data_IF_655536025557
#
_entry.id   IF_655536025557
#
_cell.length_a   1.000
_cell.length_b   1.000
_cell.length_c   1.000
_cell.angle_alpha   90.00
_cell.angle_beta   90.00
_cell.angle_gamma   90.00
#
_symmetry.space_group_name_H-M   'P 1'
#
loop_
_entity.id
_entity.type
_entity.pdbx_description
1 polymer ?
#
# COMPACT_ATOMS: atom_id res chain seq x y z
N UNK A 1 -11.35 -67.24 -1.01
CA UNK A 1 -12.13 -66.25 -0.56
C UNK A 1 -11.63 -64.84 -1.32
N UNK A 2 -12.27 -63.92 -1.87
CA UNK A 2 -12.01 -62.53 -2.65
C UNK A 2 -11.12 -61.63 -1.69
N UNK A 3 -10.11 -61.28 -2.94
CA UNK A 3 -9.22 -60.24 -2.43
C UNK A 3 -9.87 -59.13 -2.25
N UNK A 4 -10.09 -58.05 -1.38
CA UNK A 4 -10.48 -56.62 -1.54
C UNK A 4 -8.95 -55.60 -2.42
N UNK A 5 -9.40 -55.16 -3.10
CA UNK A 5 -8.75 -54.17 -4.07
C UNK A 5 -9.36 -52.59 -3.14
N UNK A 6 -8.12 -52.22 -2.41
CA UNK A 6 -8.17 -50.71 -2.09
C UNK A 6 -8.01 -49.89 -3.13
N UNK A 7 -8.95 -49.29 -3.80
CA UNK A 7 -9.08 -47.70 -4.79
C UNK A 7 -8.46 -46.35 -3.98
N UNK A 8 -7.44 -46.36 -3.32
CA UNK A 8 -6.79 -45.51 -2.77
C UNK A 8 -7.39 -44.03 -4.18
N UNK A 9 -8.21 -43.29 -4.01
CA UNK A 9 -8.69 -42.21 -4.70
C UNK A 9 -7.54 -41.09 -4.39
N UNK A 10 -6.48 -40.46 -5.63
CA UNK A 10 -5.80 -39.56 -5.41
C UNK A 10 -6.79 -37.99 -5.67
N UNK A 11 -6.46 -37.26 -3.92
CA UNK A 11 -7.20 -36.32 -3.42
C UNK A 11 -6.36 -35.20 -4.28
N UNK A 12 -6.88 -34.78 -5.33
CA UNK A 12 -6.12 -33.65 -6.00
C UNK A 12 -6.88 -32.34 -5.48
N UNK A 13 -5.40 -31.82 -4.34
CA UNK A 13 -6.15 -30.66 -3.88
C UNK A 13 -5.58 -29.80 -5.04
N UNK A 14 -7.00 -28.98 -4.95
CA UNK A 14 -7.29 -27.42 -5.82
C UNK A 14 -5.56 -26.87 -5.46
N UNK A 15 -4.72 -26.65 -6.35
CA UNK A 15 -3.58 -25.24 -5.60
C UNK A 15 -4.73 -23.91 -5.55
N UNK A 16 -4.76 -23.37 -3.99
CA UNK A 16 -5.13 -22.60 -3.58
C UNK A 16 -4.75 -21.21 -4.68
N UNK A 17 -5.51 -21.18 -5.28
CA UNK A 17 -5.53 -19.83 -6.03
C UNK A 17 -4.80 -18.72 -5.14
N UNK A 18 -3.24 -18.53 -5.17
CA UNK A 18 -2.66 -17.64 -4.68
C UNK A 18 -3.66 -16.21 -5.72
N UNK A 19 -3.91 -15.43 -4.88
CA UNK A 19 -4.37 -14.18 -5.58
C UNK A 19 -3.23 -13.31 -6.48
N UNK A 20 -3.28 -12.85 -7.78
CA UNK A 20 -2.00 -12.87 -8.45
C UNK A 20 -2.15 -11.02 -8.09
N UNK A 21 -0.79 -10.72 -8.03
CA UNK A 21 -0.96 -8.71 -7.95
C UNK A 21 -1.37 -8.21 -8.91
N UNK A 22 -2.59 -7.11 -8.73
CA UNK A 22 -2.63 -5.99 -9.87
C UNK A 22 -1.68 -5.38 -10.04
N UNK A 23 -0.43 -5.13 -8.95
CA UNK A 23 0.39 -4.28 -9.15
C UNK A 23 1.63 -4.85 -8.69
N UNK A 24 2.92 -4.96 -9.25
CA UNK A 24 4.07 -5.58 -8.86
C UNK A 24 5.04 -4.04 -9.67
N UNK A 25 5.80 -3.65 -8.14
CA UNK A 25 6.98 -2.55 -8.42
C UNK A 25 8.10 -2.85 -7.79
N UNK A 26 9.53 -2.85 -8.23
CA UNK A 26 10.47 -2.63 -8.14
C UNK A 26 11.45 -1.82 -8.06
N UNK A 27 11.76 -1.70 -6.60
CA UNK A 27 12.56 -0.22 -5.73
C UNK A 27 13.48 -0.94 -5.57
N UNK A 28 14.48 -1.12 -6.44
CA UNK A 28 15.88 -1.06 -6.14
C UNK A 28 15.74 -3.25 -6.12
N UNK A 29 16.51 -3.56 -4.60
CA UNK A 29 16.31 -5.20 -4.51
C UNK A 29 14.97 -5.76 -4.16
N UNK A 30 14.62 -4.60 -3.71
CA UNK A 30 12.85 -4.31 -2.81
C UNK A 30 11.84 -4.77 -3.95
N UNK A 31 11.10 -5.59 -3.81
CA UNK A 31 9.39 -5.81 -4.58
C UNK A 31 8.15 -5.48 -3.80
N UNK A 32 7.40 -4.74 -4.40
CA UNK A 32 6.27 -4.22 -3.79
C UNK A 32 5.11 -4.48 -4.65
N UNK A 33 4.01 -5.36 -4.10
CA UNK A 33 2.84 -5.91 -4.68
C UNK A 33 1.37 -5.81 -3.47
N UNK A 34 0.97 -5.08 -4.81
CA UNK A 34 -0.58 -4.86 -4.52
C UNK A 34 -1.42 -5.66 -4.53
N UNK A 35 -2.34 -6.53 -3.87
CA UNK A 35 -2.92 -8.29 -4.20
C UNK A 35 -4.34 -7.70 -3.71
N UNK A 36 -5.54 -8.04 -4.10
CA UNK A 36 -6.84 -7.65 -3.50
C UNK A 36 -7.09 -9.53 -3.53
N UNK A 37 -7.41 -9.78 -2.33
CA UNK A 37 -7.25 -11.14 -1.60
C UNK A 37 -8.74 -10.86 -1.84
N UNK A 38 -9.73 -10.18 -1.09
CA UNK A 38 -10.94 -10.51 -1.32
C UNK A 38 -11.69 -8.95 -2.01
N UNK A 39 -12.93 -8.66 -2.01
CA UNK A 39 -13.35 -7.97 -2.63
C UNK A 39 -13.23 -6.98 -1.36
N UNK A 40 -12.88 -5.74 -1.96
CA UNK A 40 -12.17 -4.18 -0.95
C UNK A 40 -10.88 -4.45 -0.30
N UNK A 41 -10.65 -5.36 -0.24
CA UNK A 41 -9.45 -5.94 0.61
C UNK A 41 -8.08 -6.13 -0.30
N UNK A 42 -6.84 -5.12 0.11
CA UNK A 42 -6.17 -4.93 -0.43
C UNK A 42 -4.92 -5.33 0.68
N UNK A 43 -3.86 -6.31 0.23
CA UNK A 43 -2.85 -6.84 0.64
C UNK A 43 -1.51 -5.83 -0.12
N UNK A 44 -0.87 -5.17 1.19
CA UNK A 44 0.36 -4.69 0.65
C UNK A 44 1.47 -5.27 0.75
N UNK A 45 2.13 -5.85 0.29
CA UNK A 45 3.03 -7.06 0.30
C UNK A 45 4.86 -6.28 -0.25
N UNK A 46 5.75 -6.76 0.80
CA UNK A 46 7.48 -6.37 0.56
C UNK A 46 8.02 -7.96 0.31
N UNK A 47 8.65 -7.66 -0.74
CA UNK A 47 9.28 -9.23 -0.49
C UNK A 47 8.65 -10.59 0.18
N UNK A 48 7.45 -10.86 -0.69
CA UNK A 48 6.77 -11.50 -0.21
C UNK A 48 5.91 -11.65 1.23
N UNK A 49 6.20 -10.92 1.75
CA UNK A 49 5.71 -10.73 3.64
C UNK A 49 4.68 -9.50 2.99
N UNK A 50 3.43 -9.45 4.21
CA UNK A 50 2.38 -9.21 4.06
C UNK A 50 2.45 -7.87 4.95
N UNK A 51 2.87 -6.44 5.11
CA UNK A 51 3.20 -5.51 5.58
C UNK A 51 2.33 -4.79 6.12
N UNK A 52 0.83 -4.64 5.31
CA UNK A 52 -0.40 -3.95 5.62
C UNK A 52 -1.50 -4.81 5.03
N UNK A 53 -2.40 -4.54 5.19
CA UNK A 53 -3.55 -4.78 4.84
C UNK A 53 -4.78 -3.91 4.86
N UNK A 54 -5.45 -3.06 3.84
CA UNK A 54 -5.73 -2.23 3.54
C UNK A 54 -7.62 -2.86 3.11
N UNK A 55 -8.85 -3.21 4.63
CA UNK A 55 -10.26 -3.29 4.46
C UNK A 55 -10.81 -2.18 4.97
N UNK A 56 -10.56 -0.67 4.57
CA UNK A 56 -11.22 0.21 4.80
C UNK A 56 -11.49 0.92 3.22
N UNK A 57 -10.64 0.79 2.23
CA UNK A 57 -10.92 1.77 1.17
C UNK A 57 -11.35 0.77 -0.06
N UNK A 58 -11.80 1.00 -1.16
CA UNK A 58 -12.57 1.01 -2.08
C UNK A 58 -11.38 -0.01 -3.29
N UNK A 59 -10.24 0.86 -3.46
CA UNK A 59 -8.99 1.09 -4.29
C UNK A 59 -7.28 0.94 -2.98
N UNK A 60 -6.46 0.80 -3.37
CA UNK A 60 -5.18 1.22 -3.12
C UNK A 60 -4.64 0.98 -4.45
N UNK A 61 -3.46 2.50 -4.99
CA UNK A 61 -3.21 2.62 -5.81
C UNK A 61 -1.80 3.05 -5.18
N UNK A 62 -0.31 2.60 -6.18
CA UNK A 62 0.97 3.28 -6.13
C UNK A 62 1.12 3.99 -6.95
N UNK A 63 1.00 5.40 -6.03
CA UNK A 63 1.50 6.88 -6.70
C UNK A 63 2.97 6.84 -7.74
N UNK A 64 3.84 6.78 -6.71
CA UNK A 64 5.20 6.84 -6.95
C UNK A 64 6.24 6.67 -5.63
N UNK A 65 7.29 6.21 -5.84
CA UNK A 65 8.27 5.99 -4.85
C UNK A 65 9.17 7.24 -4.95
N UNK A 66 10.15 7.30 -4.10
CA UNK A 66 11.39 8.55 -3.87
C UNK A 66 12.23 7.64 -2.55
N UNK A 67 13.15 8.55 -3.04
CA UNK A 67 14.37 7.92 -2.10
C UNK A 67 14.72 9.04 -1.36
N UNK A 68 14.89 9.06 -0.04
CA UNK A 68 15.01 9.37 1.33
C UNK A 68 16.30 9.37 2.41
N UNK A 69 17.33 9.81 2.45
CA UNK A 69 18.36 8.95 2.66
C UNK A 69 18.91 8.02 2.68
N UNK A 70 18.83 7.14 1.27
CA UNK A 70 19.14 6.22 0.73
C UNK A 70 18.12 5.53 0.57
N UNK A 71 16.49 5.33 1.48
CA UNK A 71 15.42 4.80 1.76
C UNK A 71 14.55 4.62 0.80
N UNK A 72 14.13 3.58 0.51
CA UNK A 72 12.69 3.38 -0.27
C UNK A 72 11.63 4.04 -0.02
N UNK A 73 11.07 5.57 -0.15
CA UNK A 73 9.62 5.26 -0.06
C UNK A 73 8.40 5.49 -0.66
N UNK A 74 7.11 4.92 -0.95
CA UNK A 74 6.53 4.25 -1.54
C UNK A 74 4.56 5.31 -1.03
N UNK A 75 4.82 6.34 -2.06
CA UNK A 75 3.31 6.41 -1.49
C UNK A 75 1.95 6.42 -2.58
N UNK A 76 1.07 5.72 -0.97
CA UNK A 76 -0.06 4.75 -1.67
C UNK A 76 -1.28 5.94 -1.24
N UNK A 77 -2.52 5.88 -2.47
CA UNK A 77 -3.00 6.52 -2.42
C UNK A 77 -4.24 5.69 -2.50
N UNK A 78 -5.12 5.83 -1.00
CA UNK A 78 -6.67 4.68 -1.01
C UNK A 78 -7.39 5.75 -0.89
N UNK A 79 -8.16 5.25 -1.87
CA UNK A 79 -10.08 5.72 -2.31
C UNK A 79 -10.72 4.93 -1.20
N UNK A 80 -11.59 6.00 -0.71
CA UNK A 80 -12.55 5.80 0.50
C UNK A 80 -14.22 5.47 -0.53
N UNK A 81 -14.15 5.35 -1.38
CA UNK A 81 -15.71 5.52 -2.18
C UNK A 81 -16.42 6.40 -1.49
N UNK A 82 -16.22 7.69 -0.52
CA UNK A 82 -17.06 8.46 0.15
C UNK A 82 -16.97 9.76 -0.61
N UNK A 83 -18.31 10.77 -1.44
CA UNK A 83 -18.43 11.64 -1.92
C UNK A 83 -17.19 12.58 -1.65
N UNK A 84 -17.51 12.98 0.13
CA UNK A 84 -16.56 14.16 0.60
C UNK A 84 -15.17 13.96 0.57
N UNK A 85 -14.61 12.38 0.79
CA UNK A 85 -13.27 12.14 1.05
C UNK A 85 -13.04 11.09 0.03
N UNK A 86 -12.80 11.86 -1.15
CA UNK A 86 -12.33 10.56 -2.45
C UNK A 86 -11.06 9.96 -2.04
N UNK A 87 -10.31 10.65 -1.47
CA UNK A 87 -8.92 9.82 -1.90
C UNK A 87 -8.36 10.23 0.02
N UNK A 88 -7.87 9.13 0.18
CA UNK A 88 -6.33 9.18 1.19
C UNK A 88 -4.97 9.28 1.06
N UNK A 89 -4.36 8.90 1.31
CA UNK A 89 -2.76 8.81 1.03
C UNK A 89 -2.27 7.92 2.78
N UNK A 90 -0.99 7.17 2.21
CA UNK A 90 -0.06 6.62 2.68
C UNK A 90 1.28 6.42 2.38
N UNK A 91 2.16 6.39 3.49
CA UNK A 91 3.34 6.23 3.21
C UNK A 91 3.95 4.82 3.54
N UNK A 92 4.52 3.93 2.32
CA UNK A 92 5.20 2.99 2.69
C UNK A 92 6.69 3.15 2.71
N UNK A 93 7.07 3.22 4.10
CA UNK A 93 8.38 3.13 4.62
C UNK A 93 9.25 1.97 4.24
N UNK A 94 9.96 1.78 3.51
CA UNK A 94 11.00 0.31 2.69
C UNK A 94 11.99 0.61 3.57
N UNK A 95 12.43 0.95 4.61
CA UNK A 95 13.71 1.18 5.20
C UNK A 95 13.60 -0.08 6.14
N UNK A 96 14.70 -0.41 6.38
CA UNK A 96 15.27 -0.98 7.26
C UNK A 96 15.23 -0.59 8.89
N UNK A 97 14.85 -1.59 9.82
CA UNK A 97 15.25 -3.53 9.60
C UNK A 97 13.71 -3.47 8.93
N UNK A 98 12.68 -2.98 9.08
CA UNK A 98 11.30 -3.52 8.68
C UNK A 98 10.56 -2.51 7.53
N UNK A 99 9.93 -2.60 6.62
CA UNK A 99 8.83 -2.21 5.96
C UNK A 99 7.79 -1.44 7.13
N UNK A 100 7.51 -0.36 6.85
CA UNK A 100 6.39 -0.35 7.68
C UNK A 100 5.11 1.00 6.67
N UNK A 101 4.11 1.13 7.39
CA UNK A 101 2.98 1.96 6.47
C UNK A 101 2.74 3.02 7.87
N UNK A 102 2.58 4.12 7.20
CA UNK A 102 2.12 5.17 8.06
C UNK A 102 0.93 5.46 8.22
N UNK A 103 0.07 5.73 9.27
CA UNK A 103 -1.51 6.93 9.24
C UNK A 103 -1.95 7.12 8.16
N UNK A 104 -3.38 6.96 7.68
CA UNK A 104 -3.91 7.62 6.95
C UNK A 104 -3.56 8.60 7.04
N UNK A 105 -3.53 9.95 6.02
CA UNK A 105 -3.44 11.36 5.64
C UNK A 105 -3.96 11.91 4.26
N UNK A 106 -4.13 13.12 4.76
CA UNK A 106 -4.74 13.97 3.55
C UNK A 106 -5.80 14.95 3.40
N UNK A 107 -6.29 16.07 2.90
CA UNK A 107 -7.16 16.66 2.78
C UNK A 107 -8.32 16.29 1.99
N UNK A 108 -8.71 15.35 1.82
CA UNK A 108 -9.88 14.84 0.64
C UNK A 108 -9.46 14.83 -0.73
N UNK A 109 -8.57 15.80 -1.06
CA UNK A 109 -7.99 15.54 -2.81
C UNK A 109 -6.99 14.84 -3.01
N UNK A 110 -7.22 14.08 -4.34
CA UNK A 110 -6.22 13.48 -5.38
C UNK A 110 -5.31 14.04 -5.92
N UNK A 111 -4.58 15.13 -5.47
CA UNK A 111 -3.75 16.06 -6.25
C UNK A 111 -2.80 16.44 -5.68
N UNK A 112 -1.79 14.87 -5.16
CA UNK A 112 -1.16 15.02 -4.14
C UNK A 112 0.16 15.74 -5.11
N UNK A 113 1.05 16.34 -4.26
CA UNK A 113 2.39 17.08 -5.04
C UNK A 113 3.51 16.96 -4.06
N UNK A 114 4.48 15.96 -4.20
CA UNK A 114 5.38 15.68 -3.64
C UNK A 114 6.44 15.93 -3.68
N UNK A 115 7.54 16.77 -2.35
CA UNK A 115 8.84 17.36 -2.41
C UNK A 115 9.50 16.68 -1.11
N UNK A 116 11.16 16.29 -1.97
CA UNK A 116 11.70 15.42 -1.17
C UNK A 116 12.91 16.64 -0.13
N UNK A 117 13.36 16.26 0.66
CA UNK A 117 14.32 16.64 1.16
C UNK A 117 15.32 15.88 2.01
N UNK A 118 17.00 15.87 2.05
CA UNK A 118 17.68 15.05 2.55
C UNK A 118 16.82 14.24 3.58
N UNK A 119 16.28 14.60 4.20
CA UNK A 119 15.23 13.81 5.94
C UNK A 119 14.23 13.51 5.81
N UNK A 120 13.24 13.99 4.55
CA UNK A 120 11.85 14.14 4.94
C UNK A 120 10.90 13.60 3.65
N UNK A 121 10.32 13.54 3.57
CA UNK A 121 9.30 13.15 2.73
C UNK A 121 7.99 14.08 3.29
N UNK A 122 7.67 15.26 1.70
CA UNK A 122 6.43 16.42 2.13
C UNK A 122 5.93 15.99 1.17
N UNK A 123 4.04 15.50 1.23
CA UNK A 123 3.08 15.40 0.69
C UNK A 123 1.69 16.70 0.71
N UNK A 124 1.91 17.52 -0.32
CA UNK A 124 0.90 18.20 -0.03
C UNK A 124 -0.15 18.16 -1.13
N UNK A 125 -1.32 19.01 -0.73
CA UNK A 125 -2.51 18.61 -1.43
C UNK A 125 -3.91 20.22 -1.36
N UNK A 126 -4.30 20.57 -2.30
CA UNK A 126 -5.30 21.18 -2.41
C UNK A 126 -6.41 21.35 -1.14
N UNK A 127 -6.89 21.78 -0.29
CA UNK A 127 -8.03 21.22 0.60
C UNK A 127 -9.45 21.45 -0.49
N UNK A 128 -9.94 20.54 -0.66
CA UNK A 128 -11.28 20.80 -1.42
C UNK A 128 -12.29 21.92 -0.80
N UNK A 129 -12.50 22.53 -1.31
CA UNK A 129 -13.52 24.25 -1.18
C UNK A 129 -12.84 25.14 -0.48
N UNK A 130 -11.80 25.09 -0.41
CA UNK A 130 -10.67 26.64 -0.11
C UNK A 130 -9.86 26.65 -1.36
N UNK A 131 -9.21 27.73 -0.99
CA UNK A 131 -8.08 28.11 -1.82
C UNK A 131 -6.52 27.91 -1.19
N UNK A 132 -6.70 26.88 0.05
CA UNK A 132 -5.68 26.42 0.77
C UNK A 132 -4.42 25.12 0.32
N UNK A 133 -3.48 25.24 0.74
CA UNK A 133 -2.56 24.32 0.45
C UNK A 133 -2.69 23.21 1.96
N UNK A 134 -2.75 21.82 2.33
CA UNK A 134 -2.46 21.66 3.61
C UNK A 134 -1.75 20.52 2.77
N UNK A 135 -0.40 20.41 4.06
CA UNK A 135 0.99 19.71 3.73
C UNK A 135 0.99 18.68 5.10
N UNK A 136 1.74 17.46 4.29
CA UNK A 136 1.89 16.15 5.72
C UNK A 136 3.35 15.91 5.46
N UNK A 137 4.30 16.10 5.95
CA UNK A 137 5.57 15.85 6.54
C UNK A 137 5.85 14.43 7.41
N UNK A 138 6.60 12.91 5.91
CA UNK A 138 7.18 11.93 6.50
C UNK A 138 8.50 12.10 7.18
N UNK A 139 8.77 12.04 8.14
CA UNK A 139 10.38 12.11 8.82
C UNK A 139 10.40 10.75 9.96
N UNK A 140 11.15 9.93 9.91
CA UNK A 140 11.77 8.77 10.95
C UNK A 140 10.25 8.55 11.61
N UNK A 141 9.83 7.52 10.77
CA UNK A 141 8.30 6.35 10.79
C UNK A 141 7.47 7.30 11.13
N UNK A 142 7.50 8.80 11.40
CA UNK A 142 6.08 9.29 11.81
C UNK A 142 5.72 10.11 10.80
N UNK A 143 4.27 10.18 10.64
CA UNK A 143 3.80 11.21 9.24
C UNK A 143 2.97 12.46 10.57
N UNK A 144 2.99 13.58 9.92
CA UNK A 144 2.65 15.00 10.95
C UNK A 144 2.18 15.93 9.63
N UNK A 145 0.85 16.26 10.50
CA UNK A 145 0.71 17.50 9.22
C UNK A 145 1.31 18.85 9.68
N UNK A 146 2.33 19.38 8.36
CA UNK A 146 3.03 20.57 8.60
C UNK A 146 2.27 21.91 8.88
N UNK A 147 1.19 21.83 7.63
CA UNK A 147 0.43 23.04 7.17
C UNK A 147 -1.06 22.57 6.74
#
# INVERSE_FOLDING_TARGET
MRAVALTGGLLCGTPAHAAEPYLTAALGDVVVKLVEVEPKVTRVVVDDKTVFEDRESTQVSFVNAYTVQGRWMALLQTETGAKDCPARFRILDLGAPKPSVSLPFGSCSDAAQVTTSDTALTVSMPVPSSTDTAAWTYRDGRIARSR
#
